data_IF_352774581031
#
_entry.id   IF_352774581031
#
_cell.length_a   1.000
_cell.length_b   1.000
_cell.length_c   1.000
_cell.angle_alpha   90.00
_cell.angle_beta   90.00
_cell.angle_gamma   90.00
#
_symmetry.space_group_name_H-M   'P 1'
#
loop_
_entity.id
_entity.type
_entity.pdbx_description
1 polymer ?
#
# COMPACT_ATOMS: atom_id res chain seq x y z
N UNK A 1 6.55 20.43 13.78
CA UNK A 1 7.01 21.46 14.43
C UNK A 1 6.49 22.44 15.10
N UNK A 2 6.77 23.13 16.13
CA UNK A 2 5.53 24.19 16.47
C UNK A 2 6.13 25.37 15.76
N UNK A 3 5.02 25.65 15.21
CA UNK A 3 4.90 27.00 13.83
C UNK A 3 5.03 28.12 14.94
N UNK A 4 5.70 29.13 14.48
CA UNK A 4 6.58 30.25 15.24
C UNK A 4 5.59 31.71 14.96
N UNK A 5 4.39 31.25 13.71
CA UNK A 5 3.55 32.77 13.66
C UNK A 5 3.36 32.38 11.79
N UNK A 6 2.66 33.84 11.60
CA UNK A 6 2.44 33.76 10.08
C UNK A 6 3.18 34.55 9.64
N UNK A 7 3.61 35.29 8.33
CA UNK A 7 4.06 36.17 7.64
C UNK A 7 3.10 36.49 6.72
N UNK A 8 2.51 37.70 6.54
CA UNK A 8 1.51 38.67 5.71
C UNK A 8 2.50 39.00 4.31
N UNK A 9 2.38 38.32 2.94
CA UNK A 9 3.09 38.58 1.57
C UNK A 9 2.36 39.46 0.77
N UNK A 10 2.33 40.32 0.49
CA UNK A 10 1.17 40.72 -0.57
C UNK A 10 2.13 40.96 -2.22
N UNK A 11 1.49 40.39 -2.74
CA UNK A 11 2.23 40.77 -4.34
C UNK A 11 2.07 41.38 -5.05
N UNK A 12 2.81 41.40 -6.11
CA UNK A 12 2.59 42.47 -7.33
C UNK A 12 1.60 42.38 -7.82
N UNK A 13 0.67 41.65 -8.35
CA UNK A 13 -0.63 41.37 -8.83
C UNK A 13 -1.48 41.84 -7.45
N UNK A 14 -1.17 42.26 -6.66
CA UNK A 14 -2.38 43.04 -5.26
C UNK A 14 -2.86 41.52 -4.68
N UNK A 15 -3.13 40.26 -4.63
CA UNK A 15 -3.25 38.83 -4.26
C UNK A 15 -2.15 39.24 -2.64
N UNK A 16 -2.75 38.45 -1.56
CA UNK A 16 -2.16 38.79 -0.33
C UNK A 16 -2.41 37.07 0.17
N UNK A 17 -0.92 36.89 1.03
CA UNK A 17 -0.55 35.34 1.25
C UNK A 17 -0.74 35.80 2.92
N UNK A 18 -1.21 34.90 3.49
CA UNK A 18 -0.50 34.53 4.97
C UNK A 18 -0.45 33.21 5.25
N UNK A 19 1.01 33.45 5.52
CA UNK A 19 1.83 31.97 5.26
C UNK A 19 2.40 31.57 6.58
N UNK A 20 2.29 30.47 6.75
CA UNK A 20 2.94 29.89 7.87
C UNK A 20 4.61 29.67 8.02
N UNK A 21 5.07 30.53 9.65
CA UNK A 21 6.91 30.02 9.25
C UNK A 21 6.79 29.45 10.45
N UNK A 22 8.25 28.61 10.46
CA UNK A 22 9.01 28.27 11.70
C UNK A 22 10.19 29.00 12.28
N UNK A 23 10.73 28.59 13.57
CA UNK A 23 11.34 29.22 14.20
C UNK A 23 13.02 29.60 13.43
N UNK A 24 12.85 29.06 12.29
CA UNK A 24 14.05 28.72 11.30
C UNK A 24 13.66 30.28 10.19
N UNK A 25 12.86 30.66 10.27
CA UNK A 25 12.08 31.52 8.91
C UNK A 25 11.93 31.20 7.88
N UNK A 26 11.24 29.80 7.72
CA UNK A 26 11.02 29.01 6.65
C UNK A 26 9.22 28.46 6.59
N UNK A 27 9.05 27.85 5.27
CA UNK A 27 7.37 27.45 5.77
C UNK A 27 7.65 25.84 6.26
N UNK A 28 7.25 25.41 7.00
CA UNK A 28 6.78 24.41 7.47
C UNK A 28 6.38 23.26 6.36
N UNK A 29 6.96 22.14 6.16
CA UNK A 29 6.57 20.74 5.62
C UNK A 29 4.80 20.87 5.37
N UNK A 30 4.48 20.30 6.68
CA UNK A 30 3.30 19.69 6.64
C UNK A 30 2.55 21.13 6.73
N UNK A 31 2.65 22.29 6.78
CA UNK A 31 1.72 23.62 5.88
C UNK A 31 1.65 23.36 4.54
N UNK A 32 2.85 22.87 3.67
CA UNK A 32 3.18 23.21 2.40
C UNK A 32 2.15 21.88 1.63
N UNK A 33 2.20 20.92 2.57
CA UNK A 33 0.99 19.92 2.17
C UNK A 33 -0.17 20.09 2.59
N UNK A 34 -0.41 20.43 4.19
CA UNK A 34 -2.00 21.12 4.01
C UNK A 34 -2.65 22.09 3.19
N UNK A 35 -1.70 23.25 2.43
CA UNK A 35 -2.06 23.55 1.64
C UNK A 35 -2.31 23.00 0.37
N UNK A 36 -1.71 22.08 -0.15
CA UNK A 36 -2.08 21.56 -1.27
C UNK A 36 -2.60 20.49 -1.03
N UNK A 37 -3.29 19.95 -0.30
CA UNK A 37 -4.35 18.89 0.01
C UNK A 37 -5.76 20.04 0.05
N UNK A 38 -5.83 20.84 0.66
CA UNK A 38 -6.56 22.16 0.70
C UNK A 38 -7.57 21.98 -0.68
N UNK A 39 -6.50 22.70 -1.56
CA UNK A 39 -6.55 23.06 -3.11
C UNK A 39 -6.84 22.03 -3.81
N UNK A 40 -6.47 21.14 -3.93
CA UNK A 40 -6.89 19.60 -4.41
C UNK A 40 -8.64 19.23 -3.79
N UNK A 41 -8.89 19.41 -3.09
CA UNK A 41 -9.99 18.93 -2.44
C UNK A 41 -11.22 19.77 -2.74
N UNK A 42 -10.46 21.04 -2.91
CA UNK A 42 -11.50 22.10 -3.59
C UNK A 42 -12.25 21.86 -5.02
N UNK A 43 -11.66 20.62 -5.91
CA UNK A 43 -12.06 20.72 -7.40
C UNK A 43 -10.94 21.23 -8.04
N UNK A 44 -10.23 21.66 -7.74
CA UNK A 44 -9.44 22.44 -8.82
C UNK A 44 -8.21 21.47 -9.58
N UNK A 45 -7.56 21.82 -10.61
CA UNK A 45 -7.22 20.76 -11.73
C UNK A 45 -5.85 20.34 -11.33
N UNK A 46 -5.66 19.62 -10.72
CA UNK A 46 -4.67 18.91 -9.18
C UNK A 46 -4.75 17.72 -8.95
N UNK A 47 -4.09 16.78 -10.08
CA UNK A 47 -4.06 15.03 -9.85
C UNK A 47 -3.62 14.63 -9.20
N UNK A 48 -2.99 14.61 -7.32
CA UNK A 48 -1.63 14.78 -6.91
C UNK A 48 -0.81 13.06 -7.33
N UNK A 49 -1.14 11.82 -7.93
CA UNK A 49 -0.60 11.38 -8.37
C UNK A 49 0.17 11.71 -9.88
N UNK A 50 -0.75 12.43 -10.37
CA UNK A 50 -0.59 12.92 -12.24
C UNK A 50 0.07 14.17 -12.08
N UNK A 51 0.12 14.57 -11.04
CA UNK A 51 1.08 15.85 -10.90
C UNK A 51 2.24 15.49 -10.92
N UNK A 52 2.73 14.69 -9.91
CA UNK A 52 4.02 14.09 -9.78
C UNK A 52 4.62 13.12 -10.66
N UNK A 53 4.04 13.13 -11.83
CA UNK A 53 4.40 12.39 -13.17
C UNK A 53 4.65 13.28 -14.25
N UNK A 54 3.90 14.44 -14.35
CA UNK A 54 3.69 15.46 -15.50
C UNK A 54 4.19 17.03 -14.66
N UNK A 55 5.20 17.67 -14.72
CA UNK A 55 5.84 18.53 -13.72
C UNK A 55 5.59 19.58 -14.16
N UNK A 56 4.82 20.69 -13.52
CA UNK A 56 4.87 22.02 -14.30
C UNK A 56 6.65 22.34 -14.58
N UNK A 57 6.22 23.78 -15.19
CA UNK A 57 7.77 24.19 -16.25
C UNK A 57 8.41 24.98 -14.63
N UNK A 58 7.81 24.87 -13.10
CA UNK A 58 9.36 25.48 -12.58
C UNK A 58 8.74 24.60 -11.08
N UNK A 59 9.75 24.25 -10.09
CA UNK A 59 9.72 22.93 -9.33
C UNK A 59 10.62 24.06 -8.36
N UNK A 60 9.62 24.21 -6.91
CA UNK A 60 10.10 25.16 -6.22
C UNK A 60 11.01 23.88 -4.87
N UNK A 61 12.08 24.74 -4.42
CA UNK A 61 12.58 23.87 -3.40
C UNK A 61 11.80 23.59 -2.03
N UNK A 62 11.90 22.74 -1.58
CA UNK A 62 11.15 21.98 -0.30
C UNK A 62 11.12 23.12 0.90
N UNK A 63 12.35 23.49 1.31
CA UNK A 63 12.82 24.43 2.10
C UNK A 63 13.05 26.02 1.32
N UNK A 64 11.74 26.48 2.02
CA UNK A 64 11.95 28.50 1.15
C UNK A 64 11.08 28.97 2.32
N UNK A 65 11.49 30.11 1.92
CA UNK A 65 11.30 31.39 3.01
C UNK A 65 9.19 31.80 2.27
N UNK A 66 8.71 32.04 3.59
CA UNK A 66 7.49 32.90 2.84
C UNK A 66 7.35 33.34 1.61
N UNK A 67 8.04 34.49 1.25
CA UNK A 67 8.24 35.02 0.28
C UNK A 67 8.47 34.10 -0.91
N UNK A 68 9.48 33.59 -1.19
CA UNK A 68 9.67 32.39 -2.13
C UNK A 68 8.45 31.77 -2.13
N UNK A 69 7.88 30.99 -1.02
CA UNK A 69 6.42 30.53 -1.28
C UNK A 69 5.58 31.09 -1.88
N UNK A 70 5.61 32.55 -1.83
CA UNK A 70 4.04 33.16 -2.16
C UNK A 70 3.34 32.77 -3.09
N UNK A 71 3.95 33.07 -4.38
CA UNK A 71 3.50 32.95 -5.79
C UNK A 71 2.73 31.43 -5.88
N UNK A 72 3.05 29.97 -5.42
CA UNK A 72 2.69 29.10 -5.49
C UNK A 72 1.77 28.56 -3.98
N UNK A 73 1.58 29.73 -2.95
CA UNK A 73 0.61 29.26 -1.97
C UNK A 73 -0.57 29.87 -2.48
N UNK A 74 -0.31 31.47 -3.14
CA UNK A 74 -1.79 32.14 -4.10
C UNK A 74 -2.36 31.09 -5.49
N UNK A 75 -1.24 31.03 -5.68
CA UNK A 75 -1.64 30.18 -7.45
C UNK A 75 -0.66 28.69 -7.43
N UNK A 76 -1.25 27.55 -6.85
CA UNK A 76 -0.68 26.36 -6.56
C UNK A 76 -0.24 25.52 -7.74
N UNK A 77 -1.72 25.83 -8.56
CA UNK A 77 -1.68 25.10 -9.90
C UNK A 77 -0.24 25.57 -10.86
N UNK A 78 0.16 27.00 -10.87
CA UNK A 78 1.50 27.50 -11.62
C UNK A 78 2.93 26.86 -11.38
N UNK A 79 3.16 26.25 -10.21
CA UNK A 79 4.34 25.56 -9.91
C UNK A 79 4.44 23.84 -9.19
N UNK A 80 5.21 23.77 -8.75
CA UNK A 80 5.27 21.95 -8.30
C UNK A 80 6.35 23.14 -7.11
N UNK A 81 6.14 21.84 -5.91
CA UNK A 81 6.80 21.52 -4.53
C UNK A 81 7.62 20.15 -4.88
N UNK A 82 9.08 20.34 -4.53
CA UNK A 82 9.82 18.82 -4.01
C UNK A 82 9.13 18.33 -3.35
N UNK A 83 8.94 16.82 -3.54
CA UNK A 83 8.30 16.29 -2.85
C UNK A 83 7.43 16.32 -2.25
N UNK A 84 6.59 16.98 -2.82
CA UNK A 84 4.76 17.64 -2.61
C UNK A 84 4.09 16.78 -3.45
N UNK A 85 4.39 17.54 -4.74
CA UNK A 85 3.66 17.03 -6.20
C UNK A 85 4.90 17.29 -7.35
N UNK A 86 5.98 17.04 -7.25
CA UNK A 86 7.14 16.60 -7.65
C UNK A 86 8.51 15.73 -7.40
N UNK A 87 9.00 14.90 -7.32
CA UNK A 87 10.06 14.49 -7.06
C UNK A 87 11.07 15.14 -6.49
N UNK A 88 11.68 15.12 -5.57
CA UNK A 88 12.88 15.54 -4.90
C UNK A 88 14.23 14.67 -4.97
N UNK A 89 15.61 15.07 -4.72
CA UNK A 89 16.53 14.39 -4.59
C UNK A 89 16.12 13.39 -3.82
N UNK A 90 17.05 11.73 -4.13
CA UNK A 90 17.21 10.53 -3.34
C UNK A 90 18.12 11.10 -1.98
N UNK A 91 17.43 10.65 -0.83
CA UNK A 91 18.26 11.07 0.47
C UNK A 91 19.40 9.74 0.66
N UNK A 92 20.66 9.81 1.06
CA UNK A 92 21.72 8.76 1.36
C UNK A 92 22.29 9.06 2.77
N UNK A 93 21.34 9.74 3.99
CA UNK A 93 21.93 10.10 5.15
C UNK A 93 21.82 8.79 5.80
N UNK A 94 22.93 8.24 6.13
CA UNK A 94 23.46 6.85 6.81
C UNK A 94 24.20 7.11 8.52
N UNK A 95 24.89 8.45 9.08
CA UNK A 95 25.18 9.22 9.45
C UNK A 95 23.99 8.42 11.34
N UNK A 96 23.31 8.62 11.26
CA UNK A 96 22.19 7.90 12.13
C UNK A 96 22.22 5.97 12.65
N UNK A 97 22.82 5.43 11.63
CA UNK A 97 23.21 4.06 11.54
C UNK A 97 24.42 3.62 11.97
N UNK A 98 24.59 3.02 13.38
CA UNK A 98 25.68 2.27 14.20
C UNK A 98 26.12 1.25 13.05
N UNK A 99 25.37 0.82 12.96
CA UNK A 99 26.07 -1.18 12.69
C UNK A 99 27.04 -0.34 10.89
N UNK A 100 27.86 -0.63 10.71
CA UNK A 100 28.48 -0.47 9.46
C UNK A 100 28.16 -1.57 8.27
N UNK A 101 27.78 -2.46 8.26
CA UNK A 101 27.11 -3.57 7.87
C UNK A 101 25.67 -2.58 6.94
N UNK A 102 25.01 -2.37 8.26
CA UNK A 102 23.74 -1.94 8.00
C UNK A 102 24.23 -0.30 6.71
N UNK A 103 24.71 0.57 7.08
CA UNK A 103 25.56 1.80 6.50
C UNK A 103 25.59 0.88 5.18
N UNK A 104 26.12 0.05 4.73
CA UNK A 104 26.54 -0.32 3.35
C UNK A 104 25.53 -0.78 2.79
N UNK A 105 24.30 -1.21 3.86
CA UNK A 105 23.22 -1.52 2.65
C UNK A 105 22.57 -0.23 2.05
N UNK A 106 22.15 0.82 3.40
CA UNK A 106 21.65 1.75 3.26
C UNK A 106 22.06 3.32 2.36
N UNK A 107 23.50 2.91 2.12
CA UNK A 107 24.13 3.66 0.66
C UNK A 107 23.58 3.55 -0.23
N UNK A 108 23.13 1.70 -0.57
CA UNK A 108 22.65 1.50 -1.73
C UNK A 108 20.40 1.61 -1.53
N UNK A 109 20.41 2.40 -0.72
CA UNK A 109 18.52 2.30 -0.51
C UNK A 109 18.99 4.11 -0.72
N UNK A 110 18.29 4.72 -2.12
CA UNK A 110 18.39 5.92 -1.80
C UNK A 110 16.70 6.08 -1.56
N UNK A 111 16.34 7.08 -0.83
CA UNK A 111 15.21 7.49 -0.07
C UNK A 111 14.97 8.64 -1.33
N UNK A 112 13.64 8.73 -1.70
CA UNK A 112 13.06 10.05 -2.35
C UNK A 112 11.56 10.63 -1.12
N UNK A 113 11.88 11.03 -0.51
CA UNK A 113 10.89 11.75 0.33
C UNK A 113 11.28 13.18 0.96
N UNK A 114 10.62 13.91 1.54
CA UNK A 114 10.36 15.13 2.53
C UNK A 114 11.51 14.88 3.70
N UNK A 115 12.38 15.53 4.06
CA UNK A 115 14.19 15.10 4.29
C UNK A 115 13.55 14.76 5.73
N UNK A 116 12.68 15.38 6.58
CA UNK A 116 11.87 15.20 7.84
C UNK A 116 11.43 13.56 7.62
N UNK A 117 11.53 12.96 6.88
CA UNK A 117 10.59 11.83 6.98
C UNK A 117 11.73 10.10 6.50
N UNK A 118 12.86 10.80 6.40
CA UNK A 118 13.80 9.58 5.72
C UNK A 118 14.13 8.73 6.89
N UNK A 119 14.39 9.20 8.32
CA UNK A 119 14.81 8.38 9.58
C UNK A 119 13.39 7.47 9.32
N UNK A 120 12.35 7.95 9.51
CA UNK A 120 10.92 7.13 9.51
C UNK A 120 11.25 5.87 8.77
N UNK A 121 11.16 6.46 7.34
CA UNK A 121 11.21 5.23 6.27
C UNK A 121 12.50 4.58 6.60
N UNK A 122 13.80 5.01 7.11
CA UNK A 122 14.65 4.22 7.50
C UNK A 122 14.54 3.20 8.57
N UNK A 123 13.80 3.53 9.55
CA UNK A 123 13.31 2.68 10.31
C UNK A 123 12.29 1.61 9.80
N UNK A 124 11.53 2.08 9.17
CA UNK A 124 10.71 0.98 8.63
C UNK A 124 10.83 -0.22 8.00
N UNK A 125 12.26 0.20 7.19
CA UNK A 125 12.77 -0.70 6.16
C UNK A 125 13.85 -1.72 7.15
N UNK A 126 14.18 -1.46 8.22
CA UNK A 126 15.15 -2.28 9.28
C UNK A 126 14.16 -2.81 9.45
N UNK A 127 12.84 -2.55 10.44
CA UNK A 127 11.71 -3.61 11.01
C UNK A 127 11.15 -4.13 10.08
N UNK A 128 10.90 -4.00 8.65
CA UNK A 128 10.73 -4.98 7.85
C UNK A 128 11.79 -6.18 7.84
N UNK A 129 12.98 -5.97 7.88
CA UNK A 129 13.92 -7.20 7.46
C UNK A 129 14.69 -7.16 8.33
N UNK A 130 15.37 -8.46 8.72
CA UNK A 130 16.61 -8.60 9.42
C UNK A 130 17.56 -7.88 8.56
N UNK A 131 18.57 -7.86 8.97
CA UNK A 131 20.19 -7.40 8.51
C UNK A 131 20.40 -8.37 7.09
N UNK A 132 20.37 -10.09 7.63
CA UNK A 132 20.66 -10.65 6.35
C UNK A 132 19.98 -10.64 5.01
N UNK A 133 18.64 -10.30 5.26
CA UNK A 133 17.76 -10.00 4.21
C UNK A 133 17.45 -8.69 3.44
N UNK A 134 18.05 -7.06 4.24
CA UNK A 134 18.41 -6.16 3.63
C UNK A 134 19.47 -6.23 3.07
N UNK A 135 21.01 -7.39 3.24
CA UNK A 135 22.09 -7.31 2.05
C UNK A 135 21.50 -7.99 0.60
N UNK A 136 20.53 -9.19 1.09
CA UNK A 136 19.41 -9.78 -0.56
C UNK A 136 18.75 -8.38 -1.60
N UNK A 137 18.00 -7.99 -0.53
CA UNK A 137 17.47 -6.65 -0.70
C UNK A 137 18.00 -5.40 -1.74
N UNK A 138 19.19 -5.32 -1.71
CA UNK A 138 19.99 -4.64 -2.46
C UNK A 138 21.15 -5.48 -2.72
N UNK A 139 21.37 -6.51 -2.91
CA UNK A 139 22.41 -7.57 -3.79
C UNK A 139 22.61 -7.18 -5.87
N UNK A 140 21.23 -7.45 -6.19
CA UNK A 140 21.33 -7.24 -7.80
C UNK A 140 21.60 -5.50 -8.30
N UNK A 141 21.85 -4.93 -7.03
CA UNK A 141 22.18 -3.20 -7.13
C UNK A 141 21.27 -2.19 -6.33
N UNK A 142 21.35 -0.88 -6.23
CA UNK A 142 20.72 0.07 -5.51
C UNK A 142 19.85 -0.03 -6.22
N UNK A 143 18.48 0.29 -4.79
CA UNK A 143 16.88 0.58 -4.68
C UNK A 143 16.81 1.69 -4.46
N UNK A 144 15.42 2.19 -5.19
CA UNK A 144 15.13 3.49 -4.55
C UNK A 144 12.96 3.25 -3.94
N UNK A 145 13.55 3.57 -2.12
CA UNK A 145 12.05 3.88 -2.07
C UNK A 145 11.94 5.74 -2.12
N UNK A 146 9.98 5.45 -2.57
CA UNK A 146 9.63 6.64 -2.83
C UNK A 146 9.04 6.74 -2.19
N UNK A 147 8.53 7.91 -1.59
CA UNK A 147 7.14 8.46 -0.50
C UNK A 147 6.57 9.12 -1.54
N UNK A 148 5.55 8.93 -2.27
CA UNK A 148 4.63 10.10 -2.74
C UNK A 148 2.87 9.76 -2.79
N UNK A 149 2.06 10.43 -3.26
CA UNK A 149 0.69 10.29 -3.22
C UNK A 149 0.98 9.25 -4.39
N UNK A 150 -0.28 8.23 -3.79
CA UNK A 150 -0.77 7.27 -4.92
C UNK A 150 -2.08 6.92 -4.91
N UNK A 151 -2.94 6.90 -6.52
CA UNK A 151 -4.17 7.08 -6.47
C UNK A 151 -5.02 6.01 -5.87
N UNK A 152 -4.59 4.44 -5.60
CA UNK A 152 -5.70 3.26 -5.90
C UNK A 152 -4.66 2.32 -4.82
N UNK A 153 -3.87 2.77 -4.37
CA UNK A 153 -2.76 1.47 -3.35
C UNK A 153 -1.84 2.43 -2.15
N UNK A 154 -1.74 1.60 -1.43
CA UNK A 154 -1.13 2.19 -0.35
C UNK A 154 0.35 2.37 -0.93
N UNK A 155 1.42 0.86 -1.37
CA UNK A 155 2.69 0.97 -2.27
C UNK A 155 2.16 0.92 -3.31
N UNK A 156 3.23 0.68 -4.19
CA UNK A 156 3.41 -0.11 -5.78
C UNK A 156 5.20 -0.56 -5.69
N UNK A 157 5.31 -1.36 -6.81
CA UNK A 157 6.88 -1.86 -6.49
C UNK A 157 6.77 -2.12 -8.33
N UNK A 158 7.80 -1.48 -8.89
CA UNK A 158 8.33 -1.79 -10.16
C UNK A 158 10.26 -1.69 -10.39
N UNK A 159 10.71 -2.69 -10.99
CA UNK A 159 12.18 -3.26 -11.03
C UNK A 159 12.82 -2.93 -9.86
N UNK A 160 13.56 -1.46 -9.50
CA UNK A 160 13.99 -1.59 -8.32
C UNK A 160 13.70 -0.55 -7.78
N UNK A 161 12.05 0.14 -7.95
CA UNK A 161 11.64 1.25 -7.13
C UNK A 161 10.39 0.72 -6.13
N UNK A 162 10.30 1.13 -5.03
CA UNK A 162 9.23 1.00 -4.39
C UNK A 162 8.92 1.93 -3.81
N UNK A 163 7.54 2.14 -4.11
CA UNK A 163 6.58 3.76 -4.29
C UNK A 163 5.43 3.13 -3.07
N UNK A 164 5.69 3.98 -1.93
CA UNK A 164 4.44 4.06 -0.74
C UNK A 164 3.79 5.18 -0.91
N UNK A 165 2.78 5.05 -0.68
CA UNK A 165 1.74 6.52 -0.27
C UNK A 165 2.03 7.47 0.96
N UNK A 166 1.85 8.44 0.66
CA UNK A 166 2.12 9.42 2.15
C UNK A 166 1.37 9.23 3.07
N UNK A 167 0.22 9.22 2.78
CA UNK A 167 -1.02 9.32 3.81
C UNK A 167 -1.18 7.68 4.37
N UNK A 168 -0.79 6.17 3.45
CA UNK A 168 -1.11 5.41 4.13
C UNK A 168 -0.22 4.47 3.54
N UNK A 169 0.92 4.47 2.90
CA UNK A 169 1.61 3.55 2.75
C UNK A 169 2.93 3.76 3.95
N UNK A 170 3.05 4.28 4.98
CA UNK A 170 4.19 4.66 5.78
C UNK A 170 3.73 3.56 6.57
N UNK A 171 3.73 2.22 6.51
CA UNK A 171 3.26 1.52 7.53
C UNK A 171 4.35 -0.19 7.52
N UNK A 172 4.51 -0.48 8.44
CA UNK A 172 5.10 -2.17 8.34
C UNK A 172 4.68 -3.14 7.64
N UNK A 173 3.63 -3.61 7.46
CA UNK A 173 2.98 -4.11 6.59
C UNK A 173 3.01 -4.15 4.78
N UNK A 174 3.01 -2.59 4.46
CA UNK A 174 2.83 -2.12 2.85
C UNK A 174 4.65 -1.90 2.91
N UNK A 175 5.79 -1.77 3.95
CA UNK A 175 7.09 -1.84 2.91
C UNK A 175 7.31 -3.20 3.05
N UNK A 176 6.82 -4.33 4.07
CA UNK A 176 6.91 -5.45 3.83
C UNK A 176 6.38 -6.32 2.64
N UNK A 177 5.42 -5.42 1.93
CA UNK A 177 4.27 -6.09 0.71
C UNK A 177 5.32 -5.37 -0.26
N UNK A 178 5.56 -4.18 -0.16
CA UNK A 178 6.62 -4.16 -1.70
C UNK A 178 7.90 -4.31 -1.60
N UNK A 179 8.74 -4.45 -0.39
CA UNK A 179 9.99 -5.13 -0.39
C UNK A 179 9.95 -6.38 -0.67
N UNK A 180 8.91 -7.26 -0.75
CA UNK A 180 8.88 -8.50 -0.98
C UNK A 180 8.70 -9.26 -2.32
N UNK A 181 8.14 -8.28 -3.14
CA UNK A 181 7.84 -8.10 -4.81
C UNK A 181 9.40 -8.24 -5.40
N UNK A 182 10.49 -6.88 -4.82
CA UNK A 182 11.52 -7.25 -4.82
C UNK A 182 12.36 -8.25 -4.91
N UNK A 183 11.96 -8.77 -3.48
CA UNK A 183 13.01 -10.05 -2.87
C UNK A 183 12.90 -10.90 -3.79
N UNK A 184 11.48 -11.41 -3.79
CA UNK A 184 11.15 -12.48 -4.52
C UNK A 184 11.64 -12.52 -5.83
N UNK A 185 12.30 -11.33 -6.76
CA UNK A 185 13.04 -10.85 -7.81
C UNK A 185 14.12 -11.44 -7.46
N UNK A 186 15.07 -11.27 -6.69
CA UNK A 186 16.51 -10.58 -6.26
C UNK A 186 16.94 -11.98 -5.57
N UNK A 187 16.57 -12.32 -4.82
CA UNK A 187 17.19 -13.58 -4.18
C UNK A 187 17.26 -14.73 -4.04
N UNK A 188 18.27 -14.63 -4.74
CA UNK A 188 18.82 -16.12 -5.59
C UNK A 188 18.58 -17.32 -4.85
N UNK A 189 18.11 -17.36 -3.55
CA UNK A 189 18.02 -18.34 -2.52
C UNK A 189 17.08 -19.25 -3.24
N UNK A 190 15.48 -18.46 -3.44
CA UNK A 190 14.50 -18.45 -3.61
C UNK A 190 14.37 -19.57 -4.81
N UNK A 191 13.88 -20.70 -4.95
CA UNK A 191 13.80 -21.66 -6.28
C UNK A 191 12.07 -22.24 -6.30
N UNK A 192 11.19 -22.21 -5.05
CA UNK A 192 10.14 -22.22 -5.42
C UNK A 192 9.06 -21.83 -6.29
N UNK A 193 8.03 -22.10 -6.66
CA UNK A 193 7.37 -21.09 -7.97
C UNK A 193 6.51 -20.10 -6.73
N UNK A 194 6.13 -20.84 -5.11
CA UNK A 194 5.56 -19.86 -4.67
C UNK A 194 6.43 -19.00 -3.92
N UNK A 195 7.82 -19.20 -3.76
CA UNK A 195 8.57 -17.75 -3.68
C UNK A 195 9.55 -17.03 -4.46
N UNK A 196 9.31 -17.23 -5.23
CA UNK A 196 10.29 -16.71 -6.52
C UNK A 196 8.73 -15.87 -7.10
N UNK A 197 9.95 -14.87 -7.58
CA UNK A 197 8.60 -14.09 -8.76
C UNK A 197 8.06 -14.51 -10.14
N UNK A 198 6.94 -14.39 -9.98
CA UNK A 198 6.24 -14.66 -11.40
C UNK A 198 6.22 -13.68 -12.50
N UNK A 199 6.78 -14.22 -13.65
CA UNK A 199 6.93 -13.50 -14.88
C UNK A 199 5.57 -12.72 -15.37
N UNK A 200 5.45 -11.91 -14.85
CA UNK A 200 4.16 -11.11 -15.00
C UNK A 200 3.84 -10.33 -16.78
N UNK A 201 2.94 -11.96 -17.49
CA UNK A 201 2.50 -11.29 -18.75
C UNK A 201 1.36 -11.27 -18.99
N UNK A 202 0.22 -11.44 -17.70
CA UNK A 202 -0.90 -11.18 -17.81
C UNK A 202 -1.56 -11.17 -16.31
N UNK A 203 -2.99 -10.96 -16.27
CA UNK A 203 -3.57 -10.82 -15.41
C UNK A 203 -3.74 -12.06 -14.23
N UNK A 204 -3.51 -13.31 -14.94
CA UNK A 204 -3.27 -14.12 -14.03
C UNK A 204 -2.31 -14.74 -13.37
N UNK A 205 -1.22 -14.34 -14.02
CA UNK A 205 0.50 -14.10 -13.50
C UNK A 205 0.34 -13.06 -11.86
N UNK A 206 0.14 -12.10 -12.11
CA UNK A 206 -0.42 -11.26 -11.48
C UNK A 206 -0.81 -11.84 -10.22
N UNK A 207 -2.29 -12.30 -10.21
CA UNK A 207 -2.82 -12.64 -9.31
C UNK A 207 -2.31 -13.53 -8.15
N UNK A 208 -0.96 -14.52 -9.33
CA UNK A 208 -0.76 -15.56 -8.56
C UNK A 208 0.31 -14.80 -7.45
N UNK A 209 1.36 -13.43 -8.08
CA UNK A 209 2.35 -12.86 -7.54
C UNK A 209 1.64 -12.46 -6.40
N UNK A 210 0.67 -11.30 -6.43
CA UNK A 210 -0.05 -10.91 -5.53
C UNK A 210 -0.54 -11.69 -4.18
N UNK A 211 -1.09 -13.32 -4.60
CA UNK A 211 -1.33 -13.96 -3.47
C UNK A 211 0.04 -14.20 -2.98
N UNK A 212 0.95 -14.73 -3.56
CA UNK A 212 2.43 -15.12 -2.87
C UNK A 212 2.74 -14.23 -1.87
N UNK A 213 2.62 -12.88 -2.59
CA UNK A 213 3.38 -12.11 -1.48
C UNK A 213 2.44 -11.77 -0.69
N UNK A 214 1.30 -11.48 -0.63
CA UNK A 214 0.51 -11.84 0.87
C UNK A 214 0.89 -12.92 1.78
N UNK A 215 1.12 -14.19 1.31
CA UNK A 215 1.24 -15.18 2.08
C UNK A 215 2.89 -14.86 2.96
N UNK A 216 3.51 -14.65 2.19
CA UNK A 216 4.50 -14.23 2.68
C UNK A 216 5.12 -12.66 3.68
N UNK A 217 3.91 -11.84 3.41
CA UNK A 217 3.63 -10.57 4.27
C UNK A 217 3.11 -11.15 5.42
N UNK A 218 1.89 -12.25 5.23
CA UNK A 218 1.22 -12.80 6.63
C UNK A 218 1.98 -13.40 7.42
N UNK A 219 3.48 -14.08 6.83
CA UNK A 219 4.34 -14.63 7.13
C UNK A 219 5.18 -13.61 8.84
N UNK A 220 5.54 -12.35 7.63
CA UNK A 220 6.49 -11.52 8.19
C UNK A 220 6.40 -10.43 8.91
N UNK A 221 5.28 -9.93 8.41
CA UNK A 221 4.38 -9.08 8.86
C UNK A 221 3.96 -8.36 10.13
N UNK A 222 4.62 -7.63 10.94
CA UNK A 222 4.14 -7.09 12.21
C UNK A 222 2.44 -6.91 12.82
N UNK A 223 1.83 -6.51 11.16
CA UNK A 223 0.35 -6.06 11.38
C UNK A 223 -0.21 -6.57 10.23
N UNK A 224 -0.61 -7.61 9.64
CA UNK A 224 -1.80 -7.87 8.99
C UNK A 224 -3.00 -7.12 8.83
N UNK A 225 -3.24 -7.26 7.50
CA UNK A 225 -3.87 -6.34 6.41
C UNK A 225 -4.94 -7.36 6.20
N UNK A 226 -6.53 -7.42 6.12
CA UNK A 226 -7.17 -7.89 5.49
C UNK A 226 -7.69 -7.40 3.84
N UNK A 227 -6.90 -6.71 3.31
CA UNK A 227 -7.32 -6.11 2.25
C UNK A 227 -7.14 -7.13 1.05
N UNK A 228 -6.65 -7.97 0.74
CA UNK A 228 -6.77 -8.62 -0.25
C UNK A 228 -7.73 -9.75 0.01
N UNK A 229 -8.17 -9.76 1.49
CA UNK A 229 -9.16 -10.74 1.21
C UNK A 229 -9.84 -10.75 1.46
N UNK A 230 -10.44 -9.51 0.75
CA UNK A 230 -11.80 -9.24 0.18
C UNK A 230 -12.14 -9.47 -1.17
N UNK A 231 -11.27 -10.33 -1.73
CA UNK A 231 -11.13 -10.78 -3.04
C UNK A 231 -10.66 -12.11 -3.02
N UNK A 232 -11.02 -12.83 -2.02
CA UNK A 232 -10.97 -14.09 -1.70
C UNK A 232 -12.30 -15.05 -1.98
N UNK A 233 -12.67 -15.62 -2.70
CA UNK A 233 -13.93 -15.60 -2.88
C UNK A 233 -14.17 -17.25 -2.65
N UNK A 234 -15.68 -17.53 -1.21
CA UNK A 234 -16.11 -17.96 -0.50
C UNK A 234 -17.46 -18.41 -1.27
N UNK A 235 -17.51 -20.19 -0.56
CA UNK A 235 -18.55 -20.71 -1.26
C UNK A 235 -20.01 -20.48 -0.24
N UNK A 236 -20.73 -19.51 -0.34
CA UNK A 236 -22.18 -19.62 -0.11
C UNK A 236 -22.54 -20.80 0.11
N UNK A 237 -22.84 -21.88 1.25
CA UNK A 237 -23.78 -23.22 1.32
C UNK A 237 -25.18 -22.61 1.48
N UNK A 238 -25.85 -22.15 1.46
CA UNK A 238 -27.02 -21.13 1.40
C UNK A 238 -27.39 -21.29 -0.27
N UNK A 239 -26.50 -20.54 -0.70
CA UNK A 239 -26.90 -19.72 -2.11
C UNK A 239 -26.57 -20.88 -3.23
N UNK A 240 -25.74 -21.81 -2.78
CA UNK A 240 -24.53 -22.93 -3.49
C UNK A 240 -23.94 -21.99 -4.73
N UNK A 241 -23.46 -21.11 -4.56
CA UNK A 241 -22.74 -20.13 -5.16
C UNK A 241 -21.57 -19.39 -4.73
N UNK A 242 -20.22 -19.06 -5.57
CA UNK A 242 -19.27 -18.63 -5.19
C UNK A 242 -19.74 -17.06 -4.72
N UNK A 243 -19.31 -16.51 -3.71
CA UNK A 243 -19.29 -14.51 -3.71
C UNK A 243 -18.20 -14.72 -2.84
N UNK A 244 -18.08 -13.31 -2.98
CA UNK A 244 -17.07 -12.38 -2.06
C UNK A 244 -17.44 -11.76 -0.55
N UNK A 245 -16.51 -11.95 0.26
CA UNK A 245 -16.75 -12.52 1.98
C UNK A 245 -16.89 -10.99 1.92
N UNK A 246 -17.92 -11.01 3.38
CA UNK A 246 -18.29 -10.11 3.93
C UNK A 246 -16.78 -9.63 4.74
N UNK A 247 -16.78 -8.13 5.50
CA UNK A 247 -15.42 -7.77 6.10
C UNK A 247 -15.04 -8.84 7.30
N UNK A 248 -15.90 -8.96 7.85
CA UNK A 248 -16.28 -10.32 9.07
C UNK A 248 -15.19 -11.50 8.73
N UNK A 249 -15.93 -11.89 7.47
CA UNK A 249 -15.06 -13.24 6.52
C UNK A 249 -13.83 -13.25 6.12
N UNK A 250 -13.60 -11.92 5.54
CA UNK A 250 -11.93 -11.47 5.21
C UNK A 250 -11.28 -11.39 6.38
N UNK A 251 -11.35 -10.71 7.35
CA UNK A 251 -10.48 -10.73 8.53
C UNK A 251 -10.56 -11.83 9.32
N UNK A 252 -11.37 -13.02 9.13
CA UNK A 252 -11.26 -14.29 10.40
C UNK A 252 -10.40 -15.24 9.24
N UNK A 253 -10.67 -15.06 7.69
CA UNK A 253 -9.48 -15.43 7.01
C UNK A 253 -8.19 -14.98 6.76
N UNK A 254 -8.01 -14.17 7.17
CA UNK A 254 -6.63 -13.34 7.40
C UNK A 254 -5.95 -14.39 8.96
N UNK A 255 -7.08 -13.97 9.59
CA UNK A 255 -6.15 -14.57 11.09
C UNK A 255 -6.12 -15.97 10.77
N UNK A 256 -6.64 -16.36 10.36
CA UNK A 256 -6.42 -18.26 10.00
C UNK A 256 -5.50 -18.27 9.18
N UNK A 257 -5.19 -17.48 8.14
CA UNK A 257 -3.99 -17.59 6.99
C UNK A 257 -2.83 -17.09 8.02
N UNK A 258 -2.54 -15.81 8.84
CA UNK A 258 -1.62 -15.29 9.52
C UNK A 258 -1.71 -16.84 10.61
N UNK A 259 -2.39 -17.48 11.11
CA UNK A 259 -1.83 -18.44 12.42
C UNK A 259 -1.43 -19.44 11.43
N UNK A 260 -1.88 -19.88 10.42
CA UNK A 260 -0.67 -20.99 9.67
C UNK A 260 0.23 -20.49 8.78
N UNK A 261 0.51 -19.47 8.69
CA UNK A 261 1.75 -19.07 8.33
C UNK A 261 2.61 -18.47 9.00
N UNK A 262 2.24 -18.32 10.82
CA UNK A 262 3.49 -18.15 11.65
C UNK A 262 3.29 -19.18 12.47
N UNK A 263 2.62 -20.43 12.14
CA UNK A 263 3.01 -21.72 13.37
C UNK A 263 1.98 -21.55 14.03
N UNK A 264 1.06 -21.13 14.22
CA UNK A 264 -0.05 -20.95 15.27
C UNK A 264 0.72 -19.87 15.86
N UNK A 265 1.47 -19.02 16.40
CA UNK A 265 2.47 -18.23 17.61
C UNK A 265 1.83 -16.62 17.21
N UNK A 266 1.23 -17.04 16.25
CA UNK A 266 0.98 -15.16 15.78
C UNK A 266 1.76 -14.40 15.32
N UNK A 267 3.60 -14.93 15.82
CA UNK A 267 4.34 -13.84 15.76
C UNK A 267 4.91 -13.90 14.10
N UNK A 268 5.49 -13.03 14.10
CA UNK A 268 6.42 -12.65 12.57
C UNK A 268 7.81 -14.02 13.09
N UNK A 269 7.57 -14.55 11.53
CA UNK A 269 9.13 -15.07 11.06
C UNK A 269 10.12 -14.25 10.29
N UNK A 270 11.03 -14.90 10.06
CA UNK A 270 11.81 -13.77 9.61
C UNK A 270 12.63 -15.12 9.11
N UNK A 271 13.77 -14.51 7.48
CA UNK A 271 14.29 -15.60 6.64
C UNK A 271 14.16 -17.07 6.11
N UNK A 272 14.60 -17.87 6.40
CA UNK A 272 14.27 -19.25 5.95
C UNK A 272 12.83 -19.81 6.90
N UNK A 273 12.80 -19.46 7.74
CA UNK A 273 11.66 -20.13 8.54
C UNK A 273 9.96 -19.36 8.21
N UNK A 274 10.13 -18.24 7.30
CA UNK A 274 9.34 -17.66 6.83
C UNK A 274 9.10 -18.34 5.41
N UNK A 275 9.68 -18.39 4.65
CA UNK A 275 9.85 -18.39 3.25
C UNK A 275 9.22 -20.39 3.00
N UNK A 276 9.92 -21.41 4.17
CA UNK A 276 9.76 -22.66 4.21
C UNK A 276 8.04 -22.90 4.59
N UNK A 277 7.53 -21.84 5.20
CA UNK A 277 6.33 -21.85 5.88
C UNK A 277 5.17 -21.78 4.80
N UNK A 278 5.68 -20.55 3.91
CA UNK A 278 5.14 -20.22 2.90
C UNK A 278 4.54 -21.57 1.88
N UNK A 279 5.90 -22.26 1.37
CA UNK A 279 5.93 -23.01 0.54
C UNK A 279 5.38 -24.03 1.08
N UNK A 280 5.26 -24.68 2.38
CA UNK A 280 4.80 -25.46 2.89
C UNK A 280 2.89 -25.10 2.90
N UNK A 281 2.67 -23.94 3.44
CA UNK A 281 1.44 -23.57 3.43
C UNK A 281 0.60 -22.78 2.31
N UNK A 282 0.82 -22.12 1.63
CA UNK A 282 0.16 -21.52 0.14
C UNK A 282 -0.65 -21.94 -0.12
N UNK A 283 -0.63 -23.77 -0.51
CA UNK A 283 -1.60 -24.34 -1.24
C UNK A 283 -3.18 -24.58 -0.73
N UNK A 284 -2.94 -24.33 0.92
CA UNK A 284 -4.21 -24.90 1.78
C UNK A 284 -4.28 -23.71 2.49
N UNK A 285 -3.86 -22.38 2.44
CA UNK A 285 -4.26 -21.08 3.02
C UNK A 285 -5.58 -20.40 2.24
N UNK A 286 -6.21 -19.76 2.68
CA UNK A 286 -7.08 -19.23 1.87
C UNK A 286 -6.97 -17.85 1.08
N UNK A 287 -5.55 -17.31 1.19
CA UNK A 287 -5.25 -16.32 0.16
C UNK A 287 -4.94 -16.77 -1.27
N UNK A 288 -4.38 -18.05 -1.31
CA UNK A 288 -4.26 -19.30 -2.04
C UNK A 288 -5.46 -19.02 -2.81
N UNK A 289 -6.87 -18.59 -2.52
CA UNK A 289 -8.26 -18.53 -3.84
C UNK A 289 -8.32 -16.91 -3.71
N UNK A 290 -7.73 -15.94 -3.77
CA UNK A 290 -7.47 -14.99 -4.29
C UNK A 290 -7.78 -14.80 -5.82
N UNK A 291 -8.69 -14.18 -5.82
CA UNK A 291 -9.21 -13.89 -7.18
C UNK A 291 -9.63 -12.79 -7.75
N UNK A 292 -8.83 -11.63 -8.34
CA UNK A 292 -8.61 -10.33 -8.82
C UNK A 292 -9.99 -10.14 -10.41
N UNK A 293 -10.48 -9.29 -10.71
CA UNK A 293 -11.79 -9.42 -11.35
C UNK A 293 -10.67 -9.42 -12.97
N UNK A 294 -11.14 -10.28 -13.47
CA UNK A 294 -10.95 -10.93 -14.92
C UNK A 294 -9.88 -11.90 -14.80
N UNK A 295 -10.11 -12.73 -13.65
CA UNK A 295 -8.60 -13.34 -13.07
C UNK A 295 -9.81 -15.02 -12.85
N UNK A 296 -8.78 -15.95 -12.77
CA UNK A 296 -9.02 -17.25 -12.19
C UNK A 296 -8.33 -16.88 -10.17
N UNK A 297 -8.89 -17.97 -10.01
CA UNK A 297 -8.16 -18.12 -8.69
C UNK A 297 -6.90 -18.05 -8.73
N UNK A 298 -5.51 -17.45 -7.38
CA UNK A 298 -4.04 -18.03 -8.03
C UNK A 298 -3.70 -19.41 -8.26
N UNK A 299 -4.76 -19.76 -7.10
CA UNK A 299 -3.95 -21.67 -7.17
C UNK A 299 -4.39 -21.78 -8.56
N UNK A 300 -5.63 -21.59 -9.02
CA UNK A 300 -5.75 -22.38 -10.76
C UNK A 300 -4.95 -22.55 -11.10
N UNK A 301 -4.78 -20.48 -11.48
CA UNK A 301 -3.73 -19.67 -12.28
C UNK A 301 -1.94 -20.98 -12.02
N UNK A 302 -2.06 -20.60 -10.74
CA UNK A 302 -0.53 -21.71 -10.22
C UNK A 302 -0.18 -22.83 -11.13
N UNK A 303 -1.77 -23.84 -10.48
CA UNK A 303 -1.70 -24.92 -11.28
C UNK A 303 -1.56 -25.38 -13.05
N UNK A 304 -2.36 -24.32 -13.29
CA UNK A 304 -2.50 -24.18 -15.19
C UNK A 304 -0.48 -24.01 -15.41
N UNK A 305 0.01 -23.09 -14.56
CA UNK A 305 1.70 -22.75 -15.03
C UNK A 305 2.80 -24.17 -14.32
N UNK A 306 2.28 -24.30 -13.49
CA UNK A 306 3.23 -25.59 -12.89
C UNK A 306 2.99 -26.86 -13.03
N UNK A 307 1.74 -27.01 -12.93
CA UNK A 307 0.68 -28.51 -13.21
C UNK A 307 1.14 -29.26 -11.84
N UNK A 308 1.59 -29.17 -11.02
CA UNK A 308 2.63 -29.49 -9.19
C UNK A 308 1.27 -29.43 -8.35
N UNK A 309 0.73 -28.05 -8.27
CA UNK A 309 -0.03 -27.78 -7.43
C UNK A 309 -1.47 -27.76 -7.75
N UNK A 310 -1.81 -28.76 -6.88
CA UNK A 310 -3.69 -29.22 -7.08
C UNK A 310 -4.67 -28.61 -6.33
N UNK A 311 -5.42 -27.69 -7.10
CA UNK A 311 -6.47 -26.58 -6.51
C UNK A 311 -7.59 -27.80 -5.62
N UNK A 312 -7.58 -27.23 -4.77
CA UNK A 312 -8.71 -27.60 -3.82
C UNK A 312 -9.84 -27.88 -4.31
N UNK A 313 -10.54 -29.35 -4.15
CA UNK A 313 -11.76 -29.16 -5.44
C UNK A 313 -13.25 -28.73 -4.44
N UNK A 314 -13.13 -28.32 -3.34
CA UNK A 314 -14.36 -27.50 -2.45
C UNK A 314 -13.69 -27.13 -1.54
N UNK A 315 -13.94 -26.19 -0.42
CA UNK A 315 -13.31 -26.13 0.55
C UNK A 315 -13.88 -27.03 1.71
N UNK A 316 -13.16 -27.39 2.49
CA UNK A 316 -13.65 -28.55 3.46
C UNK A 316 -14.68 -27.70 4.85
N UNK A 317 -15.96 -28.09 4.59
CA UNK A 317 -16.37 -27.63 5.97
C UNK A 317 -15.97 -27.89 7.61
N UNK A 318 -15.92 -26.79 8.01
CA UNK A 318 -14.93 -27.22 9.04
C UNK A 318 -16.10 -28.52 10.06
N UNK A 319 -15.02 -28.83 10.39
CA UNK A 319 -15.32 -30.71 11.01
C UNK A 319 -15.09 -29.59 12.29
N UNK A 320 -16.50 -29.84 13.14
CA UNK A 320 -16.61 -29.41 14.34
C UNK A 320 -16.09 -29.99 15.41
N UNK A 321 -15.34 -29.97 16.07
CA UNK A 321 -14.75 -30.35 16.97
C UNK A 321 -15.69 -30.30 18.38
N UNK A 322 -16.59 -31.60 18.06
CA UNK A 322 -17.46 -31.76 19.57
C UNK A 322 -16.40 -32.08 20.76
N UNK A 323 -16.13 -31.45 21.52
CA UNK A 323 -15.43 -32.12 22.69
C UNK A 323 -16.65 -31.35 23.56
N UNK A 324 -17.52 -32.05 23.89
CA UNK A 324 -18.33 -31.80 25.10
C UNK A 324 -17.51 -32.02 26.11
N UNK A 325 -17.39 -30.93 27.55
CA UNK A 325 -16.62 -30.42 28.37
C UNK A 325 -17.70 -29.87 29.17
N UNK A 326 -18.78 -30.45 29.80
CA UNK A 326 -19.79 -29.63 30.91
C UNK A 326 -18.22 -29.03 32.11
N UNK A 327 -18.53 -27.79 32.31
CA UNK A 327 -18.39 -26.82 33.63
C UNK A 327 -19.27 -25.82 33.71
N UNK A 328 -19.61 -25.67 34.90
CA UNK A 328 -20.75 -24.04 35.12
C UNK A 328 -19.86 -22.95 35.55
N UNK A 329 -20.27 -22.24 35.70
CA UNK A 329 -20.64 -21.05 36.57
C UNK A 329 -20.19 -19.79 36.47
N UNK A 330 -20.84 -18.86 35.99
CA UNK A 330 -20.34 -17.52 36.87
C UNK A 330 -19.70 -16.56 37.06
N UNK A 331 -19.48 -15.56 36.19
CA UNK A 331 -20.07 -14.02 36.60
C UNK A 331 -20.06 -12.66 35.29
N UNK A 332 -21.18 -11.69 35.46
CA UNK A 332 -21.34 -9.99 35.93
C UNK A 332 -20.57 -9.93 34.28
N UNK A 333 -22.04 -9.41 33.61
CA UNK A 333 -22.24 -7.90 32.63
C UNK A 333 -21.48 -7.32 33.72
N UNK A 334 -20.92 -6.31 32.23
CA UNK A 334 -21.56 -4.68 32.45
C UNK A 334 -21.77 -4.41 31.19
N UNK A 335 -22.71 -3.44 30.76
CA UNK A 335 -23.20 -3.16 30.12
C UNK A 335 -21.96 -1.25 29.73
N UNK A 336 -21.74 -1.12 29.03
CA UNK A 336 -21.92 0.02 27.94
C UNK A 336 -21.88 0.86 26.46
N UNK A 337 -22.43 1.48 26.52
CA UNK A 337 -22.04 2.65 24.72
C UNK A 337 -21.94 1.98 23.77
N UNK A 338 -23.34 2.36 22.94
CA UNK A 338 -23.73 2.13 21.32
C UNK A 338 -23.26 3.29 21.14
N UNK A 339 -21.85 3.23 20.38
CA UNK A 339 -22.00 4.88 18.96
C UNK A 339 -22.28 4.56 17.82
N UNK A 340 -23.48 4.57 17.16
CA UNK A 340 -23.48 4.32 15.87
C UNK A 340 -22.96 4.88 15.11
N UNK A 341 -22.04 5.11 14.30
CA UNK A 341 -21.53 5.71 13.14
C UNK A 341 -21.34 4.90 11.74
N UNK A 342 -22.93 5.39 11.03
CA UNK A 342 -22.63 4.81 9.75
C UNK A 342 -21.84 5.65 8.63
N UNK A 343 -21.39 4.69 8.35
CA UNK A 343 -20.44 4.70 7.12
C UNK A 343 -21.62 5.17 5.67
N UNK A 344 -21.80 5.51 4.72
CA UNK A 344 -22.97 5.50 3.38
C UNK A 344 -22.50 5.16 2.71
N UNK A 345 -22.98 4.31 1.97
CA UNK A 345 -23.06 3.45 0.77
C UNK A 345 -23.08 5.09 -0.22
N UNK A 346 -22.02 4.66 -1.50
CA UNK A 346 -22.17 5.03 -2.65
C UNK A 346 -21.97 4.26 -4.14
N UNK A 347 -22.75 3.51 -4.38
CA UNK A 347 -22.79 2.36 -5.31
C UNK A 347 -23.25 3.26 -6.77
N UNK A 348 -21.96 2.71 -7.71
CA UNK A 348 -21.77 3.25 -8.99
C UNK A 348 -23.03 2.88 -9.69
N UNK A 349 -23.92 3.22 -9.92
CA UNK A 349 -25.12 2.59 -11.01
C UNK A 349 -24.63 3.68 -12.50
N UNK A 350 -24.12 2.57 -13.68
CA UNK A 350 -24.37 2.60 -15.41
C UNK A 350 -25.50 2.19 -15.25
N UNK A 351 -26.44 2.73 -16.05
CA UNK A 351 -27.49 2.39 -16.82
C UNK A 351 -26.97 2.95 -18.25
N UNK A 352 -27.04 1.69 -19.23
CA UNK A 352 -26.98 2.02 -20.78
C UNK A 352 -28.21 2.27 -21.25
N UNK A 353 -29.04 2.57 -21.83
CA UNK A 353 -30.15 2.48 -22.49
C UNK A 353 -30.10 3.74 -23.63
N UNK A 354 -30.10 3.71 -24.90
CA UNK A 354 -30.17 3.13 -25.90
C UNK A 354 -31.77 3.39 -26.99
N UNK A 355 -31.28 4.12 -28.22
CA UNK A 355 -31.82 4.06 -29.48
C UNK A 355 -33.03 4.94 -29.95
N UNK A 356 -33.09 5.67 -30.65
CA UNK A 356 -34.31 5.71 -31.62
C UNK A 356 -35.23 7.59 -31.47
N UNK A 357 -35.10 8.18 -32.11
CA UNK A 357 -36.33 8.62 -33.06
C UNK A 357 -35.80 9.94 -33.75
N UNK A 358 -35.22 9.38 -35.10
CA UNK A 358 -36.01 9.91 -36.44
C UNK A 358 -37.13 11.18 -36.35
N UNK A 359 -36.60 12.41 -37.13
CA UNK A 359 -37.81 13.30 -37.32
C UNK A 359 -36.78 14.26 -38.05
N UNK A 360 -36.68 14.63 -39.72
CA UNK A 360 -37.03 16.11 -39.92
C UNK A 360 -36.21 17.05 -39.95
N UNK A 361 -35.41 17.12 -40.74
CA UNK A 361 -35.45 18.32 -41.88
C UNK A 361 -36.03 19.71 -41.69
N UNK A 362 -35.10 20.55 -41.73
CA UNK A 362 -35.57 21.69 -43.02
C UNK A 362 -34.35 22.69 -42.97
N UNK A 363 -33.95 22.93 -43.99
CA UNK A 363 -33.25 24.23 -44.84
C UNK A 363 -33.52 25.63 -44.18
N UNK A 364 -33.07 26.53 -43.91
CA UNK A 364 -32.89 27.61 -44.74
C UNK A 364 -32.09 28.61 -44.10
N UNK A 365 -31.25 29.53 -44.89
CA UNK A 365 -30.31 30.46 -45.01
C UNK A 365 -29.23 31.14 -44.24
#
# INVERSE_FOLDING_TARGET
>A
MPQAGFERIVLSNGKEANIPVDKDGYVPVESLIKRFNFVVEQGHVRNRPKDYDEHASVVLPIKMTPREAAAWWVSPNSYDVEYIDAPGKAHYNVSGIKDQDLQGVHKKIGIVCPPHMEKEVRTLINEAYPKSELKKLVADGPITVTVRPLEESAGDYWKNKINLDMEHGLNNSTVVHEGLHHMRMVDKDRRGPITRAQDIKDKNSMVIEESCTVAEQMARGKDPSSGYYQFVQIFDENKKRWRYPTEKEALDMMREDRALFTKGTNKPLSGRDAIESVEQNWSRSNISRLKLPGTKSAISAMSAVTGSIKAPTKPRAAQGRSNKSKSAAAKKKPALSEKKHTPKKQAAKKKTSGRTSRGKQTRRK
#
